data_IF_060132538461
#
_entry.id   IF_060132538461
#
_cell.length_a   1.000
_cell.length_b   1.000
_cell.length_c   1.000
_cell.angle_alpha   90.00
_cell.angle_beta   90.00
_cell.angle_gamma   90.00
#
_symmetry.space_group_name_H-M   'P 1'
#
loop_
_entity.id
_entity.type
_entity.pdbx_description
1 polymer ?
#
# COMPACT_ATOMS: atom_id res chain seq x y z
N UNK A 1 8.38 -22.36 5.05
CA UNK A 1 7.37 -22.81 5.20
C UNK A 1 6.47 -21.80 4.63
N UNK A 2 5.85 -22.22 3.52
CA UNK A 2 4.63 -21.96 2.66
C UNK A 2 3.70 -21.23 3.42
N UNK A 3 2.90 -19.82 4.19
CA UNK A 3 2.17 -19.68 4.92
C UNK A 3 0.80 -20.84 5.01
N UNK A 4 0.28 -20.66 6.34
CA UNK A 4 -0.80 -21.55 6.46
C UNK A 4 -2.13 -20.59 6.14
N UNK A 5 -3.23 -21.05 5.87
CA UNK A 5 -4.56 -19.98 5.61
C UNK A 5 -4.71 -19.46 6.57
N UNK A 6 -4.41 -19.24 7.88
CA UNK A 6 -4.99 -18.29 9.19
C UNK A 6 -4.35 -17.08 9.55
N UNK A 7 -3.44 -16.74 9.00
CA UNK A 7 -2.33 -15.30 9.37
C UNK A 7 -3.14 -14.25 9.19
N UNK A 8 -3.51 -14.18 11.02
CA UNK A 8 -3.95 -12.75 11.14
C UNK A 8 -3.12 -11.67 10.95
N UNK A 9 -3.75 -10.28 9.92
CA UNK A 9 -3.03 -9.18 10.19
C UNK A 9 -3.21 -8.30 11.74
N UNK A 10 -2.29 -8.14 12.66
CA UNK A 10 -1.47 -7.02 13.32
C UNK A 10 -0.85 -6.27 12.53
N UNK A 11 -1.45 -5.09 13.29
CA UNK A 11 -0.60 -4.14 12.26
C UNK A 11 0.65 -3.97 13.13
N UNK A 12 1.60 -4.53 14.27
CA UNK A 12 3.20 -4.23 14.15
C UNK A 12 3.62 -5.46 13.81
N UNK A 13 3.13 -6.45 13.10
CA UNK A 13 3.37 -7.94 12.82
C UNK A 13 3.62 -8.23 11.18
N UNK A 14 4.64 -8.71 11.01
CA UNK A 14 4.78 -9.64 9.53
C UNK A 14 4.27 -8.14 8.23
N UNK A 15 3.07 -8.67 7.90
CA UNK A 15 3.07 -7.58 6.65
C UNK A 15 2.63 -6.12 6.85
N UNK A 16 2.12 -5.93 8.65
CA UNK A 16 1.82 -4.71 8.76
C UNK A 16 2.93 -3.83 9.35
N UNK A 17 4.43 -4.91 9.49
CA UNK A 17 6.04 -3.65 9.52
C UNK A 17 6.24 -3.19 8.38
N UNK A 18 6.09 -4.39 7.22
CA UNK A 18 6.44 -3.77 5.68
C UNK A 18 5.60 -2.50 5.25
N UNK A 19 4.32 -2.69 5.48
CA UNK A 19 3.57 -1.37 5.27
C UNK A 19 3.81 -0.08 5.98
N UNK A 20 4.11 -0.23 7.39
CA UNK A 20 4.77 0.90 7.89
C UNK A 20 6.27 1.00 7.59
N UNK A 21 7.16 0.78 6.96
CA UNK A 21 8.24 0.61 6.42
C UNK A 21 8.08 1.73 5.52
N UNK A 22 7.15 1.17 4.27
CA UNK A 22 7.08 1.83 3.18
C UNK A 22 6.28 3.18 3.78
N UNK A 23 5.25 3.00 4.46
CA UNK A 23 4.38 4.27 5.02
C UNK A 23 5.67 5.59 5.79
N UNK A 24 6.56 4.90 6.76
CA UNK A 24 7.62 6.02 6.98
C UNK A 24 8.79 6.32 5.97
N UNK A 25 8.79 5.65 4.96
CA UNK A 25 9.80 6.06 3.36
C UNK A 25 8.91 6.85 3.01
N UNK A 26 7.93 6.68 2.79
CA UNK A 26 6.68 7.80 1.95
C UNK A 26 6.74 9.48 3.40
N UNK A 27 6.51 8.93 4.67
CA UNK A 27 6.51 10.47 5.62
C UNK A 27 7.65 10.94 5.20
N UNK A 28 8.59 10.53 5.79
CA UNK A 28 9.98 10.91 5.42
C UNK A 28 11.05 11.48 3.98
N UNK A 29 10.35 11.02 3.04
CA UNK A 29 10.10 11.78 1.30
C UNK A 29 9.26 12.82 1.51
N UNK A 30 8.32 12.91 1.88
CA UNK A 30 7.25 14.10 2.23
C UNK A 30 8.25 15.25 2.61
N UNK A 31 9.05 15.04 4.03
CA UNK A 31 9.85 16.26 4.48
C UNK A 31 10.89 16.58 3.44
N UNK A 32 11.11 15.74 2.49
CA UNK A 32 12.52 16.02 1.53
C UNK A 32 12.18 17.47 0.86
N UNK A 33 13.28 18.48 0.57
CA UNK A 33 12.96 19.57 0.15
C UNK A 33 12.91 19.66 -1.49
N UNK A 34 13.29 18.35 -1.54
CA UNK A 34 12.77 18.24 -3.42
C UNK A 34 11.61 18.36 -3.80
N UNK A 35 10.74 17.48 -2.73
CA UNK A 35 9.39 17.41 -2.88
C UNK A 35 8.64 16.34 -3.71
N UNK A 36 9.49 15.79 -3.93
CA UNK A 36 9.21 14.27 -5.19
C UNK A 36 7.74 14.15 -4.77
N UNK A 37 7.15 13.86 -3.57
CA UNK A 37 5.95 13.69 -3.43
C UNK A 37 5.29 14.59 -2.66
N UNK A 38 4.01 13.92 -1.78
CA UNK A 38 3.63 15.01 -0.64
C UNK A 38 2.80 13.81 0.05
N UNK A 39 2.60 13.25 0.99
CA UNK A 39 1.68 12.08 1.45
C UNK A 39 1.90 12.61 3.35
N UNK A 40 0.99 13.39 3.33
CA UNK A 40 0.65 14.20 4.34
C UNK A 40 0.12 13.31 5.86
N UNK A 41 -0.64 12.27 5.04
CA UNK A 41 -1.26 11.09 6.22
C UNK A 41 -0.12 9.80 6.68
N UNK A 42 1.13 9.69 5.58
CA UNK A 42 1.96 8.46 5.92
C UNK A 42 2.40 9.17 7.55
N UNK A 43 2.55 10.15 8.01
CA UNK A 43 3.40 10.03 9.69
C UNK A 43 2.74 10.01 10.21
N UNK A 44 0.94 10.83 10.37
CA UNK A 44 0.42 10.16 11.19
C UNK A 44 -0.24 8.39 11.55
N UNK A 45 0.12 7.88 9.74
CA UNK A 45 -0.26 6.35 10.11
C UNK A 45 0.70 5.34 11.08
N UNK A 46 1.77 5.81 10.37
CA UNK A 46 3.08 5.13 11.10
C UNK A 46 3.27 5.29 12.73
N UNK A 47 2.80 6.29 13.19
CA UNK A 47 2.39 6.77 14.45
C UNK A 47 1.43 6.29 15.31
N UNK A 48 0.23 6.22 14.53
CA UNK A 48 -0.68 5.55 15.17
C UNK A 48 -0.56 3.70 14.77
N UNK A 49 0.44 3.95 14.26
CA UNK A 49 0.85 1.72 14.14
C UNK A 49 1.61 1.80 15.69
N UNK A 50 2.37 2.61 15.35
CA UNK A 50 3.51 2.94 17.07
C UNK A 50 4.07 1.67 16.90
N UNK A 51 5.14 1.05 15.66
CA UNK A 51 6.24 0.30 16.09
C UNK A 51 7.47 1.49 16.42
N UNK A 52 8.10 1.25 17.54
CA UNK A 52 9.47 2.27 17.92
C UNK A 52 10.17 2.61 17.29
N UNK A 53 10.81 1.83 16.39
CA UNK A 53 11.53 1.88 15.38
C UNK A 53 11.02 2.82 14.29
N UNK A 54 10.45 2.89 13.63
CA UNK A 54 10.05 3.44 12.58
C UNK A 54 9.28 5.20 13.34
N UNK A 55 8.41 4.89 14.34
CA UNK A 55 8.65 6.46 15.63
C UNK A 55 9.66 7.18 15.95
N UNK A 56 10.35 6.35 16.20
CA UNK A 56 12.41 7.34 16.42
C UNK A 56 12.98 7.66 15.06
N UNK A 57 12.51 7.01 13.90
CA UNK A 57 12.83 7.27 12.46
C UNK A 57 12.68 8.54 11.76
N UNK A 58 11.20 8.36 12.60
CA UNK A 58 10.38 9.87 12.02
C UNK A 58 10.49 11.19 12.88
N UNK A 59 11.15 10.68 13.99
CA UNK A 59 12.08 11.48 14.97
C UNK A 59 13.23 12.04 15.39
N UNK A 60 13.96 11.48 13.97
CA UNK A 60 15.41 11.87 13.60
C UNK A 60 16.20 11.49 14.94
N UNK A 61 15.60 10.97 15.87
CA UNK A 61 16.26 10.31 17.50
C UNK A 61 17.56 9.66 16.94
N UNK A 62 18.86 9.56 17.39
CA UNK A 62 19.81 9.32 17.48
C UNK A 62 20.10 7.62 17.84
N UNK A 63 20.38 6.56 17.52
CA UNK A 63 20.86 5.60 17.47
C UNK A 63 20.12 4.40 16.88
N UNK A 64 18.90 4.64 15.97
CA UNK A 64 18.23 3.65 15.35
C UNK A 64 19.00 3.03 14.52
N UNK A 65 20.39 1.97 14.96
CA UNK A 65 20.59 0.92 14.29
C UNK A 65 20.31 -0.28 14.80
N UNK A 66 18.80 -0.47 14.49
CA UNK A 66 17.90 -1.44 14.52
C UNK A 66 18.55 -2.70 13.54
N UNK A 67 19.11 -1.86 12.08
CA UNK A 67 19.64 -2.71 11.43
C UNK A 67 21.42 -3.06 11.78
N UNK A 68 21.15 -4.22 11.60
CA UNK A 68 23.46 -4.66 11.86
C UNK A 68 23.85 -3.87 10.41
N UNK A 69 23.43 -3.53 9.40
CA UNK A 69 23.99 -3.41 8.21
C UNK A 69 23.53 -2.05 7.32
N UNK A 70 22.85 -0.94 8.43
CA UNK A 70 21.91 0.42 7.67
C UNK A 70 23.26 1.47 8.15
N UNK A 71 23.17 1.32 6.81
CA UNK A 71 24.03 2.81 6.43
C UNK A 71 23.31 4.26 6.39
N UNK A 72 23.50 5.43 6.23
CA UNK A 72 22.93 6.84 5.87
C UNK A 72 22.77 6.49 4.10
N UNK A 73 23.93 6.15 3.68
CA UNK A 73 23.44 5.64 2.67
C UNK A 73 22.28 5.25 1.68
N UNK A 74 22.48 3.83 2.42
CA UNK A 74 21.63 3.00 2.22
C UNK A 74 20.03 3.26 2.47
N UNK A 75 20.03 4.30 3.63
CA UNK A 75 18.80 4.63 4.67
C UNK A 75 17.70 5.78 3.35
N UNK A 76 18.88 6.50 3.20
CA UNK A 76 18.64 7.72 2.16
C UNK A 76 18.11 6.97 0.71
N UNK A 77 18.97 5.83 0.31
CA UNK A 77 18.56 4.97 -1.45
C UNK A 77 17.13 4.69 -1.33
N UNK A 78 16.68 3.93 0.08
CA UNK A 78 15.68 3.62 0.37
C UNK A 78 14.84 4.27 0.43
N UNK A 79 14.94 5.67 1.08
CA UNK A 79 13.97 6.55 0.94
C UNK A 79 13.71 7.47 -0.66
N UNK A 80 14.56 7.45 -0.99
CA UNK A 80 14.46 7.76 -2.62
C UNK A 80 13.54 6.59 -3.52
N UNK A 81 14.12 5.40 -2.99
CA UNK A 81 12.92 4.17 -3.48
C UNK A 81 11.99 4.40 -3.44
N UNK A 82 11.22 4.23 -2.40
CA UNK A 82 9.89 4.88 -2.13
C UNK A 82 9.51 6.18 -2.56
N UNK A 83 9.81 7.13 -2.53
CA UNK A 83 9.82 8.29 -3.09
C UNK A 83 9.62 8.15 -4.35
N UNK A 84 9.91 7.26 -5.31
CA UNK A 84 10.12 6.92 -6.74
C UNK A 84 9.14 6.54 -7.57
N UNK A 85 8.92 5.39 -6.32
CA UNK A 85 7.79 4.35 -6.53
C UNK A 85 6.31 4.95 -5.92
N UNK A 86 6.27 5.79 -5.32
CA UNK A 86 5.18 6.23 -4.94
C UNK A 86 4.61 7.77 -6.04
N UNK A 87 5.76 8.07 -6.91
CA UNK A 87 5.12 8.85 -7.22
C UNK A 87 5.35 8.55 -8.83
N UNK A 88 5.88 7.14 -9.05
CA UNK A 88 5.39 6.04 -10.54
C UNK A 88 4.19 6.08 -10.21
N UNK A 89 3.56 5.47 -9.10
CA UNK A 89 1.83 5.03 -9.30
C UNK A 89 0.91 6.15 -8.64
N UNK A 90 1.37 7.36 -8.75
CA UNK A 90 0.60 8.69 -8.12
C UNK A 90 0.44 9.03 -9.42
N UNK A 91 1.33 9.20 -10.66
CA UNK A 91 1.39 9.78 -11.99
C UNK A 91 1.08 8.75 -12.74
N UNK A 92 0.88 7.60 -12.63
CA UNK A 92 -0.35 6.56 -13.57
C UNK A 92 -2.14 6.67 -13.05
N UNK A 93 -2.39 7.10 -11.73
CA UNK A 93 -3.63 7.33 -11.67
C UNK A 93 -3.73 8.71 -11.92
N UNK A 94 -3.05 9.68 -12.32
CA UNK A 94 -3.40 11.53 -12.31
C UNK A 94 -2.59 11.81 -14.11
N UNK A 95 -2.70 10.55 -14.03
CA UNK A 95 -1.48 10.86 -16.17
C UNK A 95 -1.78 9.60 -17.07
N UNK A 96 -2.00 8.83 -16.74
CA UNK A 96 -2.23 7.56 -17.51
C UNK A 96 -3.57 7.15 -17.35
N UNK A 97 -4.03 6.76 -16.51
CA UNK A 97 -5.56 6.63 -15.95
C UNK A 97 -6.41 7.95 -15.61
N UNK A 98 -5.90 8.87 -16.38
CA UNK A 98 -6.67 10.42 -15.70
C UNK A 98 -8.27 9.60 -16.31
N UNK A 99 -8.16 9.39 -17.58
CA UNK A 99 -9.83 9.15 -18.05
C UNK A 99 -10.55 8.19 -17.92
N UNK A 100 -10.12 7.36 -16.86
CA UNK A 100 -10.76 6.55 -15.65
C UNK A 100 -11.52 6.92 -15.08
N UNK A 101 -12.92 6.55 -14.31
CA UNK A 101 -13.28 7.28 -13.21
C UNK A 101 -13.32 5.68 -12.05
N UNK A 102 -13.47 4.93 -12.31
CA UNK A 102 -13.08 3.69 -11.36
C UNK A 102 -11.56 3.37 -11.16
N UNK A 103 -11.45 3.00 -9.82
CA UNK A 103 -9.96 2.83 -9.46
C UNK A 103 -9.93 1.98 -8.35
N UNK A 104 -8.95 1.09 -8.62
CA UNK A 104 -9.32 -0.19 -7.62
C UNK A 104 -7.72 -0.37 -6.95
N UNK A 105 -7.40 -0.26 -5.47
CA UNK A 105 -6.42 -0.47 -4.93
C UNK A 105 -6.15 -1.53 -4.05
N UNK A 106 -5.52 -2.84 -4.93
CA UNK A 106 -5.45 -3.96 -3.92
C UNK A 106 -4.03 -4.12 -2.87
N UNK A 107 -4.72 -4.36 -1.89
CA UNK A 107 -3.81 -4.64 -0.82
C UNK A 107 -3.31 -3.13 -0.52
N UNK A 108 -4.52 -2.25 -0.29
CA UNK A 108 -4.10 -1.05 0.15
C UNK A 108 -3.64 -0.85 0.98
N UNK A 109 -3.07 -1.01 1.92
CA UNK A 109 -2.13 -1.31 3.61
C UNK A 109 -2.92 -0.03 3.98
N UNK A 110 -1.40 0.74 4.06
CA UNK A 110 -1.45 2.53 4.53
C UNK A 110 -1.59 3.50 3.20
N UNK A 111 -1.62 3.07 2.17
CA UNK A 111 -2.32 4.31 0.66
C UNK A 111 -2.97 4.76 1.60
N UNK A 112 -2.87 6.60 1.35
CA UNK A 112 -3.46 7.47 1.38
C UNK A 112 -4.08 8.19 0.25
N UNK A 113 -4.07 7.22 -1.72
CA UNK A 113 -3.82 8.34 -2.63
C UNK A 113 -5.32 8.66 -2.53
N UNK A 114 -6.45 8.13 -2.12
CA UNK A 114 -7.80 8.38 -2.16
C UNK A 114 -8.25 9.75 -1.00
N UNK A 115 -7.02 10.21 -0.20
CA UNK A 115 -7.61 10.99 0.72
C UNK A 115 -6.35 12.31 0.25
N UNK A 116 -5.15 11.92 -0.46
CA UNK A 116 -4.24 13.11 -1.39
C UNK A 116 -4.29 13.95 -2.72
N UNK A 117 -4.42 12.31 -3.79
CA UNK A 117 -4.71 12.59 -4.76
C UNK A 117 -5.65 13.55 -5.13
N UNK A 118 -5.53 14.18 -6.15
CA UNK A 118 -6.52 15.04 -7.18
C UNK A 118 -7.08 14.52 -8.43
N UNK A 119 -7.96 13.39 -7.78
CA UNK A 119 -9.16 12.64 -8.19
C UNK A 119 -10.83 13.78 -9.21
N UNK A 120 -10.20 13.29 -10.56
CA UNK A 120 -11.51 13.90 -11.38
C UNK A 120 -12.50 13.64 -10.84
N UNK A 121 -13.60 14.68 -10.94
CA UNK A 121 -15.03 14.39 -10.83
C UNK A 121 -15.66 13.39 -11.06
N UNK A 122 -16.80 12.76 -10.01
CA UNK A 122 -17.25 11.61 -10.33
C UNK A 122 -16.81 10.39 -10.28
N UNK A 123 -15.16 10.04 -9.76
CA UNK A 123 -14.58 9.12 -9.44
C UNK A 123 -14.71 8.45 -8.36
N UNK A 124 -14.51 6.81 -8.41
CA UNK A 124 -14.71 6.07 -7.18
C UNK A 124 -13.70 5.58 -7.17
N UNK A 125 -12.84 5.31 -5.88
CA UNK A 125 -11.77 4.83 -5.44
C UNK A 125 -12.22 3.37 -4.16
N UNK A 126 -11.92 2.50 -4.63
CA UNK A 126 -12.16 1.19 -4.06
C UNK A 126 -10.45 0.81 -3.88
N UNK A 127 -11.04 0.90 -2.55
CA UNK A 127 -9.84 0.00 -1.57
C UNK A 127 -9.79 -1.42 -0.96
N UNK A 128 -9.25 -2.32 -1.23
CA UNK A 128 -9.54 -3.76 -0.90
C UNK A 128 -8.37 -4.31 0.14
N UNK A 129 -8.54 -4.26 1.22
CA UNK A 129 -7.31 -5.13 2.16
C UNK A 129 -8.28 -5.84 3.16
N UNK A 130 -6.78 -6.73 4.06
CA UNK A 130 -8.55 -7.33 5.19
C UNK A 130 -8.92 -6.42 5.91
N UNK A 131 -9.76 -7.27 6.62
CA UNK A 131 -10.80 -5.71 7.74
C UNK A 131 -10.20 -5.18 8.45
N UNK A 132 -9.19 -5.79 9.63
CA UNK A 132 -8.13 -5.14 10.48
C UNK A 132 -7.35 -3.82 9.55
N UNK A 133 -6.76 -4.26 8.64
CA UNK A 133 -6.02 -2.98 8.00
C UNK A 133 -7.28 -1.48 7.82
N UNK A 134 -8.11 -1.70 7.28
CA UNK A 134 -9.43 -1.26 6.77
C UNK A 134 -10.01 -0.55 7.51
N UNK A 135 -10.11 -1.27 8.90
CA UNK A 135 -10.32 -0.55 10.58
C UNK A 135 -9.56 0.55 10.56
N UNK A 136 -8.22 -0.12 10.64
CA UNK A 136 -7.29 0.76 11.42
C UNK A 136 -7.11 2.09 10.54
N UNK A 137 -7.29 1.66 9.08
CA UNK A 137 -6.95 3.08 8.34
C UNK A 137 -8.04 4.27 8.31
N UNK A 138 -9.27 3.82 8.97
CA UNK A 138 -10.65 4.66 8.69
C UNK A 138 -10.54 5.72 9.94
N UNK A 139 -10.52 4.23 11.32
CA UNK A 139 -10.12 5.15 12.48
C UNK A 139 -9.27 6.11 12.81
N UNK A 140 -8.33 6.07 12.09
CA UNK A 140 -6.38 6.98 12.61
C UNK A 140 -6.71 7.97 11.40
N UNK A 141 -7.40 7.86 9.74
CA UNK A 141 -8.30 9.21 9.38
C UNK A 141 -8.89 9.91 9.21
N UNK A 142 -10.13 9.07 10.05
CA UNK A 142 -10.85 9.75 10.90
C UNK A 142 -10.65 10.67 11.83
N UNK A 143 -10.21 10.10 13.09
CA UNK A 143 -9.95 10.99 14.31
C UNK A 143 -8.94 12.08 13.62
N UNK A 144 -8.37 12.22 13.10
CA UNK A 144 -7.53 13.40 12.17
C UNK A 144 -8.44 14.55 10.92
N UNK A 145 -9.60 13.69 11.17
CA UNK A 145 -10.83 14.93 10.46
C UNK A 145 -10.19 14.39 9.07
N UNK A 146 -9.92 13.33 8.31
CA UNK A 146 -8.72 13.71 7.12
C UNK A 146 -10.55 13.49 6.03
N UNK A 147 -11.12 14.04 4.94
CA UNK A 147 -11.61 13.83 4.12
C UNK A 147 -11.32 12.97 3.03
N UNK A 148 -11.71 12.57 2.07
CA UNK A 148 -11.42 11.79 1.08
C UNK A 148 -11.64 12.69 0.07
N UNK A 149 -10.92 13.04 -0.95
CA UNK A 149 -10.80 13.73 -2.60
C UNK A 149 -11.93 13.10 -3.48
N UNK A 150 -12.39 11.86 -3.26
CA UNK A 150 -13.30 11.03 -4.70
C UNK A 150 -13.94 10.15 -3.48
N UNK A 151 -15.27 9.78 -3.96
CA UNK A 151 -15.89 8.65 -3.33
C UNK A 151 -15.06 7.78 -3.07
N UNK A 152 -14.84 7.13 -2.42
CA UNK A 152 -14.35 6.27 -1.52
C UNK A 152 -15.06 5.01 -0.71
N UNK A 153 -14.79 4.00 -1.60
CA UNK A 153 -15.44 2.72 -0.80
C UNK A 153 -14.43 1.63 -0.39
N UNK A 154 -14.75 1.08 0.50
CA UNK A 154 -13.49 -0.01 1.30
C UNK A 154 -14.33 -1.32 1.22
N UNK A 155 -13.38 -2.32 0.86
CA UNK A 155 -14.24 -3.52 0.62
C UNK A 155 -13.13 -4.39 1.77
N UNK A 156 -13.50 -4.54 2.71
CA UNK A 156 -12.53 -5.36 3.89
C UNK A 156 -12.87 -7.22 3.96
N UNK A 157 -11.74 -7.37 2.67
CA UNK A 157 -11.62 -8.59 2.77
C UNK A 157 -10.05 -9.33 1.88
N UNK A 158 -9.59 -10.51 2.56
CA UNK A 158 -7.93 -10.67 2.31
C UNK A 158 -8.42 -11.34 0.46
N UNK A 159 -7.30 -10.84 -0.12
CA UNK A 159 -7.10 -11.05 -1.29
C UNK A 159 -7.03 -12.80 -2.04
N UNK A 160 -6.87 -13.66 -1.02
CA UNK A 160 -7.30 -15.19 -1.19
C UNK A 160 -8.31 -15.66 -0.97
N UNK A 161 -9.69 -14.79 -0.58
CA UNK A 161 -10.84 -15.24 -0.49
C UNK A 161 -11.27 -14.59 -2.04
N UNK A 162 -12.96 -14.71 -1.87
CA UNK A 162 -13.72 -14.16 -3.09
C UNK A 162 -13.87 -12.56 -2.81
N UNK A 163 -12.70 -11.72 -3.50
CA UNK A 163 -12.92 -10.54 -3.26
C UNK A 163 -13.56 -10.04 -4.96
N UNK A 164 -13.58 -10.45 -5.63
CA UNK A 164 -14.54 -9.86 -6.58
C UNK A 164 -15.82 -10.11 -6.32
N UNK A 165 -16.41 -10.96 -5.58
CA UNK A 165 -17.93 -10.97 -5.24
C UNK A 165 -18.13 -9.97 -3.97
N UNK A 166 -17.17 -9.79 -3.13
CA UNK A 166 -17.35 -8.61 -2.46
C UNK A 166 -16.55 -7.06 -2.45
N UNK A 167 -15.96 -7.03 -4.16
CA UNK A 167 -15.50 -6.01 -5.02
C UNK A 167 -17.17 -5.35 -5.59
N UNK A 168 -18.00 -6.65 -6.12
CA UNK A 168 -18.97 -6.20 -6.65
C UNK A 168 -20.51 -5.68 -5.67
N UNK A 169 -20.21 -6.41 -4.46
CA UNK A 169 -21.32 -5.93 -3.77
C UNK A 169 -21.17 -4.38 -3.32
N UNK A 170 -19.59 -4.09 -3.25
CA UNK A 170 -19.32 -2.68 -2.80
C UNK A 170 -19.68 -1.85 -3.86
N UNK A 171 -20.96 -1.91 -5.46
CA UNK A 171 -21.03 -1.47 -6.03
C UNK A 171 -20.32 -0.72 -7.46
N UNK A 172 -19.06 -1.67 -7.63
CA UNK A 172 -18.31 -1.81 -8.46
C UNK A 172 -18.84 -2.39 -10.07
N UNK A 173 -18.75 -2.04 -10.78
CA UNK A 173 -19.36 -1.45 -12.51
C UNK A 173 -18.56 -2.35 -13.19
N UNK A 174 -18.37 -3.82 -13.50
CA UNK A 174 -17.62 -4.49 -14.24
C UNK A 174 -17.68 -4.30 -15.85
N UNK A 175 -18.90 -3.44 -16.42
CA UNK A 175 -18.45 -2.61 -17.25
C UNK A 175 -18.18 -1.62 -17.51
N UNK A 176 -17.37 -0.69 -16.87
CA UNK A 176 -16.84 0.56 -16.78
C UNK A 176 -15.31 0.20 -16.79
N UNK A 177 -14.76 1.24 -17.96
CA UNK A 177 -13.00 0.89 -17.14
C UNK A 177 -12.18 1.31 -16.39
N UNK A 178 -11.22 0.62 -15.84
CA UNK A 178 -10.65 0.21 -14.15
C UNK A 178 -9.11 0.51 -13.92
N UNK A 179 -8.84 1.66 -13.35
CA UNK A 179 -7.58 1.34 -13.16
C UNK A 179 -7.08 0.76 -12.12
N UNK A 180 -6.58 -0.06 -11.77
CA UNK A 180 -6.03 -1.13 -11.36
C UNK A 180 -4.88 -0.66 -10.49
N UNK A 181 -4.74 -0.78 -9.65
CA UNK A 181 -2.98 -0.65 -8.77
C UNK A 181 -2.45 -2.15 -7.69
N UNK A 182 -1.70 -2.55 -8.19
CA UNK A 182 -0.87 -3.81 -7.05
C UNK A 182 0.33 -3.35 -6.63
N UNK A 183 0.58 -2.43 -5.61
CA UNK A 183 1.87 -1.58 -4.97
C UNK A 183 1.95 -2.55 -3.85
N UNK A 184 3.51 -3.17 -4.13
CA UNK A 184 3.86 -3.66 -2.41
C UNK A 184 3.20 -5.50 -2.64
N UNK A 185 2.48 -5.94 -3.78
CA UNK A 185 2.05 -7.05 -3.24
C UNK A 185 2.45 -8.65 -4.09
N UNK A 186 3.10 -8.51 -5.55
CA UNK A 186 3.06 -9.64 -6.01
C UNK A 186 4.27 -10.37 -5.61
N UNK A 187 5.56 -9.69 -5.09
CA UNK A 187 6.20 -10.46 -4.18
C UNK A 187 5.96 -11.36 -2.94
N UNK A 188 4.82 -10.76 -2.47
CA UNK A 188 4.31 -12.09 -1.48
C UNK A 188 3.09 -12.69 -1.88
N UNK A 189 2.90 -12.98 -3.06
CA UNK A 189 2.07 -14.07 -3.57
C UNK A 189 2.77 -15.19 -4.24
N UNK A 190 2.43 -16.64 -4.16
CA UNK A 190 2.77 -17.26 -4.73
C UNK A 190 2.83 -17.25 -6.34
N UNK A 191 3.86 -17.95 -7.17
CA UNK A 191 3.57 -17.65 -8.86
C UNK A 191 1.98 -18.13 -9.26
N UNK A 192 0.87 -18.98 -8.89
CA UNK A 192 0.07 -19.34 -8.82
C UNK A 192 -1.28 -18.26 -8.19
N UNK A 193 -0.84 -17.63 -7.59
CA UNK A 193 -1.65 -16.44 -6.80
C UNK A 193 -1.49 -15.53 -7.69
N UNK A 194 -0.22 -15.36 -8.37
CA UNK A 194 -0.26 -13.86 -9.03
C UNK A 194 -1.32 -14.12 -10.58
N UNK A 195 -0.85 -15.74 -10.77
CA UNK A 195 -1.85 -15.72 -12.31
C UNK A 195 -2.90 -15.29 -11.64
N UNK A 196 -3.54 -16.24 -10.91
CA UNK A 196 -5.01 -15.59 -10.72
C UNK A 196 -5.57 -14.68 -10.04
N UNK A 197 -4.36 -13.42 -9.53
CA UNK A 197 -4.78 -12.52 -9.06
C UNK A 197 -5.17 -11.69 -11.15
N UNK A 198 -4.36 -11.89 -11.68
CA UNK A 198 -4.30 -10.91 -12.97
C UNK A 198 -5.17 -11.58 -13.89
N UNK A 199 -5.96 -12.96 -13.79
CA UNK A 199 -6.95 -13.69 -14.60
C UNK A 199 -8.44 -13.01 -14.24
N UNK A 200 -8.42 -12.63 -12.85
CA UNK A 200 -9.70 -12.10 -11.85
C UNK A 200 -9.52 -10.28 -12.68
N UNK A 201 -8.83 -9.73 -12.54
CA UNK A 201 -8.81 -8.24 -13.04
C UNK A 201 -8.99 -8.73 -14.19
N UNK A 202 -8.19 -9.40 -15.28
CA UNK A 202 -8.43 -9.53 -16.43
C UNK A 202 -9.95 -9.96 -16.51
N UNK A 203 -10.94 -10.39 -16.28
CA UNK A 203 -11.94 -10.71 -15.77
C UNK A 203 -13.06 -9.92 -15.72
N UNK A 204 -12.28 -8.91 -14.89
CA UNK A 204 -13.21 -7.15 -14.50
C UNK A 204 -13.04 -6.17 -15.03
N UNK A 205 -12.58 -6.36 -16.24
CA UNK A 205 -11.71 -5.19 -16.95
C UNK A 205 -12.41 -5.59 -18.54
N UNK A 206 -12.72 -3.77 -19.06
CA UNK A 206 -13.23 -3.72 -20.19
C UNK A 206 -12.36 -3.00 -20.86
N UNK A 207 -12.43 -3.15 -22.56
CA UNK A 207 -11.76 -2.16 -23.18
C UNK A 207 -11.18 -0.63 -22.53
N UNK A 208 -9.93 -0.42 -22.66
CA UNK A 208 -9.76 1.22 -21.63
C UNK A 208 -9.38 1.09 -20.19
N UNK A 209 -9.48 -0.37 -19.83
CA UNK A 209 -9.25 -0.79 -18.28
C UNK A 209 -7.39 -0.26 -18.16
N UNK A 210 -6.86 -0.14 -17.36
CA UNK A 210 -5.57 -0.19 -17.47
C UNK A 210 -5.25 -0.82 -15.80
N UNK A 211 -4.15 -1.05 -15.64
CA UNK A 211 -3.40 -1.54 -14.56
C UNK A 211 -1.99 -0.91 -14.20
N UNK A 212 -1.40 -0.95 -13.14
CA UNK A 212 -0.11 -0.72 -13.11
C UNK A 212 0.22 -1.53 -11.60
N UNK A 213 1.70 -2.08 -11.59
CA UNK A 213 2.32 -3.11 -10.21
C UNK A 213 3.69 -2.90 -10.74
N UNK A 214 4.25 -3.76 -9.93
CA UNK A 214 5.83 -3.56 -9.84
C UNK A 214 6.41 -4.80 -9.69
N UNK A 215 7.33 -5.41 -10.85
CA UNK A 215 8.13 -6.50 -10.68
C UNK A 215 9.25 -6.40 -10.34
N UNK A 216 10.07 -7.26 -9.28
CA UNK A 216 11.66 -7.24 -8.45
C UNK A 216 12.15 -8.50 -8.78
N UNK A 217 12.48 -8.64 -10.10
CA UNK A 217 13.58 -10.19 -10.65
C UNK A 217 14.16 -10.55 -9.72
N UNK A 218 14.95 -9.71 -8.57
CA UNK A 218 16.16 -9.74 -7.82
C UNK A 218 16.00 -10.31 -6.10
N UNK A 219 14.79 -9.94 -6.24
CA UNK A 219 13.70 -10.64 -4.74
C UNK A 219 13.26 -12.26 -4.86
N UNK A 220 13.47 -13.01 -5.77
CA UNK A 220 13.44 -14.13 -6.04
C UNK A 220 13.60 -14.98 -4.39
N UNK A 221 14.43 -14.30 -3.74
CA UNK A 221 14.66 -15.19 -2.49
C UNK A 221 14.06 -13.95 -1.08
N UNK A 222 12.87 -13.50 -1.46
CA UNK A 222 12.29 -13.34 0.09
C UNK A 222 12.25 -14.22 0.89
N UNK A 223 12.84 -13.88 2.17
CA UNK A 223 12.97 -14.53 3.04
C UNK A 223 11.70 -14.14 4.23
N UNK A 224 11.15 -14.62 3.76
CA UNK A 224 9.29 -13.63 4.98
C UNK A 224 9.80 -14.59 6.43
N UNK A 225 10.74 -15.53 6.87
CA UNK A 225 10.82 -15.57 8.06
C UNK A 225 11.98 -14.69 8.35
N UNK A 226 13.01 -14.36 7.62
CA UNK A 226 13.61 -13.24 8.35
C UNK A 226 13.45 -12.01 8.32
N UNK A 227 12.26 -11.31 7.27
CA UNK A 227 11.69 -10.27 7.00
C UNK A 227 10.97 -10.51 8.21
N UNK A 228 9.60 -11.37 8.83
CA UNK A 228 9.58 -11.74 10.02
C UNK A 228 10.20 -11.37 11.55
N UNK A 229 11.51 -11.95 11.25
CA UNK A 229 12.37 -11.88 12.80
C UNK A 229 12.89 -10.44 12.65
N UNK A 230 13.17 -9.85 11.80
CA UNK A 230 13.16 -8.63 11.62
C UNK A 230 12.48 -7.48 11.99
N UNK A 231 11.17 -7.67 11.57
CA UNK A 231 10.31 -7.00 12.23
C UNK A 231 10.17 -7.42 13.45
N UNK A 232 10.28 -8.43 14.64
CA UNK A 232 10.29 -8.46 15.61
C UNK A 232 11.07 -7.95 16.73
N UNK A 233 12.51 -7.61 15.81
CA UNK A 233 13.67 -6.87 16.07
C UNK A 233 12.95 -5.18 16.32
N UNK A 234 12.45 -4.76 15.61
CA UNK A 234 11.76 -3.53 15.55
C UNK A 234 10.91 -3.10 16.45
N UNK A 235 10.39 -4.04 17.12
CA UNK A 235 9.59 -3.78 18.47
C UNK A 235 10.22 -3.14 20.00
#
# INVERSE_FOLDING_TARGET
MARTDDDSWDPASGVGATATMVAAGRAMATKDPRRLINDPFAEPLVRAVGIDFFVAMLDDTPGTSAFPDSSPERMEAMIAGMAMRTKFFDDYFTTTAACVRQAVILASGLDSRAFRLAWPPGTVVYEIDQPAVIDFKNRVLGDLGAQPTAERRTVGIDLRNDWPAALRDANFDPGAPTAWLAEGLLIYLPPEAQDRLFDTITALSVPGSTMATEYAPGIIEFDFEKARDRAAMMR
#
